data_IF_618598482529
#
_entry.id   IF_618598482529
#
_cell.length_a   1.000
_cell.length_b   1.000
_cell.length_c   1.000
_cell.angle_alpha   90.00
_cell.angle_beta   90.00
_cell.angle_gamma   90.00
#
_symmetry.space_group_name_H-M   'P 1'
#
loop_
_entity.id
_entity.type
_entity.pdbx_description
1 polymer ?
#
# COMPACT_ATOMS: atom_id res chain seq x y z
N UNK A 1 -9.15 -15.26 10.59
CA UNK A 1 -8.06 -15.35 11.36
C UNK A 1 -7.39 -15.61 10.09
N UNK A 2 -6.22 -16.31 10.42
CA UNK A 2 -4.60 -16.78 9.37
C UNK A 2 -5.59 -18.12 8.98
N UNK A 3 -5.69 -18.87 10.15
CA UNK A 3 -6.59 -19.80 9.78
C UNK A 3 -7.53 -20.55 8.47
N UNK A 4 -8.56 -19.06 8.17
CA UNK A 4 -9.70 -19.06 7.65
C UNK A 4 -9.16 -18.27 6.10
N UNK A 5 -8.18 -17.23 6.41
CA UNK A 5 -7.75 -16.83 5.35
C UNK A 5 -7.38 -17.55 4.48
N UNK A 6 -6.20 -18.53 5.17
CA UNK A 6 -5.18 -19.75 4.46
C UNK A 6 -5.92 -20.65 3.74
N UNK A 7 -7.07 -21.06 4.51
CA UNK A 7 -8.21 -21.88 3.56
C UNK A 7 -9.05 -21.36 2.12
N UNK A 8 -9.25 -20.12 2.51
CA UNK A 8 -9.68 -19.31 1.20
C UNK A 8 -7.98 -19.17 0.24
N UNK A 9 -7.23 -18.83 0.75
CA UNK A 9 -5.87 -18.89 -0.44
C UNK A 9 -6.07 -20.01 -1.05
N UNK A 10 -6.01 -21.30 -0.27
CA UNK A 10 -5.99 -22.51 -1.02
C UNK A 10 -6.93 -23.03 -2.05
N UNK A 11 -8.40 -22.62 -1.74
CA UNK A 11 -9.48 -23.18 -2.62
C UNK A 11 -9.53 -21.85 -3.83
N UNK A 12 -8.64 -20.87 -4.09
CA UNK A 12 -8.81 -20.13 -4.83
C UNK A 12 -7.43 -19.62 -5.41
N UNK A 13 -6.38 -19.91 -5.18
CA UNK A 13 -5.10 -20.23 -5.54
C UNK A 13 -4.20 -18.79 -5.11
N UNK A 14 -4.71 -17.89 -4.22
CA UNK A 14 -4.36 -17.10 -3.50
C UNK A 14 -4.64 -15.86 -2.95
N UNK A 15 -4.74 -15.10 -2.36
CA UNK A 15 -5.22 -13.94 -1.73
C UNK A 15 -4.55 -12.61 -1.42
N UNK A 16 -5.02 -11.42 -2.08
CA UNK A 16 -4.42 -10.23 -1.41
C UNK A 16 -5.44 -9.64 -0.12
N UNK A 17 -4.57 -9.41 0.84
CA UNK A 17 -5.48 -8.64 1.80
C UNK A 17 -5.41 -7.28 2.48
N UNK A 18 -6.91 -6.43 2.13
CA UNK A 18 -7.13 -5.22 2.87
C UNK A 18 -6.77 -5.18 4.36
N UNK A 19 -6.42 -4.12 4.92
CA UNK A 19 -6.57 -3.71 6.19
C UNK A 19 -6.61 -2.08 6.26
N UNK A 20 -7.07 -1.66 6.78
CA UNK A 20 -7.01 -0.08 6.87
C UNK A 20 -6.29 0.16 8.79
N UNK A 21 -5.84 1.28 9.09
CA UNK A 21 -5.44 1.76 10.25
C UNK A 21 -3.87 1.48 10.44
N UNK A 22 -3.43 1.26 11.66
CA UNK A 22 -2.16 0.93 12.36
C UNK A 22 -1.62 -0.02 11.72
N UNK A 23 -1.84 -0.90 11.56
CA UNK A 23 -1.81 -2.57 11.35
C UNK A 23 -0.98 -3.07 12.10
N UNK A 24 -0.01 -2.39 12.96
CA UNK A 24 1.15 -3.11 13.63
C UNK A 24 1.23 -4.30 14.64
N UNK A 25 0.09 -4.47 14.64
CA UNK A 25 -0.40 -5.62 15.45
C UNK A 25 -0.79 -7.01 14.52
N UNK A 26 -1.23 -6.65 13.02
CA UNK A 26 -1.68 -7.37 13.00
C UNK A 26 -0.88 -8.03 10.92
N UNK A 27 0.02 -7.03 10.95
CA UNK A 27 0.88 -7.50 9.36
C UNK A 27 1.57 -8.79 9.64
N UNK A 28 2.39 -8.70 10.72
CA UNK A 28 3.08 -10.17 10.90
C UNK A 28 2.29 -10.98 10.94
N UNK A 29 1.12 -11.64 11.76
CA UNK A 29 -0.01 -12.71 11.54
C UNK A 29 -0.10 -12.70 9.74
N UNK A 30 -0.96 -11.25 9.52
CA UNK A 30 -1.01 -11.72 7.62
C UNK A 30 -0.12 -12.30 6.82
N UNK A 31 1.04 -12.44 7.20
CA UNK A 31 2.01 -12.70 6.38
C UNK A 31 2.16 -14.09 6.43
N UNK A 32 1.47 -14.70 7.40
CA UNK A 32 1.65 -16.58 8.00
C UNK A 32 0.60 -16.86 7.10
N UNK A 33 0.03 -16.37 6.42
CA UNK A 33 -1.22 -16.82 5.47
C UNK A 33 -0.90 -17.39 4.59
N UNK A 34 -0.93 -19.09 4.40
CA UNK A 34 -0.05 -19.57 3.28
C UNK A 34 -0.99 -19.26 1.94
N UNK A 35 0.15 -19.23 1.30
CA UNK A 35 -0.35 -18.66 -0.36
C UNK A 35 -1.20 -17.07 -0.79
N UNK A 36 -0.14 -16.15 0.40
CA UNK A 36 -0.53 -15.03 0.39
C UNK A 36 0.35 -14.08 -0.48
N UNK A 37 -0.45 -13.43 -1.45
CA UNK A 37 -0.05 -12.85 -2.79
C UNK A 37 0.74 -11.02 -2.25
N UNK A 38 -0.17 -10.73 -1.50
CA UNK A 38 0.30 -9.01 -1.41
C UNK A 38 -1.06 -8.88 -0.35
N UNK A 39 -0.68 -7.62 0.25
CA UNK A 39 -1.11 -6.44 1.41
C UNK A 39 -1.54 -5.23 0.84
N UNK A 40 -2.43 -5.05 1.08
CA UNK A 40 -3.13 -4.03 0.64
C UNK A 40 -3.55 -2.38 1.92
N UNK A 41 -2.98 -1.47 2.00
CA UNK A 41 -3.05 -0.82 3.46
C UNK A 41 -3.27 0.57 2.71
N UNK A 42 -3.80 1.24 3.76
CA UNK A 42 -4.17 2.43 3.90
C UNK A 42 -2.77 3.29 4.38
N UNK A 43 -1.78 3.50 3.68
CA UNK A 43 -0.83 3.54 4.23
C UNK A 43 -0.49 5.40 5.33
N UNK A 44 -1.04 6.38 4.93
CA UNK A 44 -1.30 7.69 5.93
C UNK A 44 -1.69 6.81 7.23
N UNK A 45 -2.35 5.80 7.61
CA UNK A 45 -2.92 5.18 8.70
C UNK A 45 -2.02 4.40 9.65
N UNK A 46 -1.21 3.48 8.87
CA UNK A 46 -0.32 2.79 8.82
C UNK A 46 1.19 2.62 9.40
N UNK A 47 1.21 2.22 10.51
CA UNK A 47 2.67 1.91 11.07
C UNK A 47 3.73 1.53 9.81
N UNK A 48 4.60 2.31 9.43
CA UNK A 48 5.66 2.37 8.05
C UNK A 48 6.30 1.48 8.50
N UNK A 49 7.06 1.17 9.52
CA UNK A 49 8.32 0.77 10.19
C UNK A 49 7.40 -0.99 10.23
N UNK A 50 6.41 -1.01 10.94
CA UNK A 50 5.77 -2.28 10.89
C UNK A 50 6.05 -3.01 9.82
N UNK A 51 4.92 -2.32 8.88
CA UNK A 51 5.08 -2.87 7.60
C UNK A 51 6.00 -2.92 6.37
N UNK A 52 7.21 -2.41 6.73
CA UNK A 52 8.46 -2.83 5.80
C UNK A 52 9.07 -3.81 6.75
N UNK A 53 9.21 -3.87 7.92
CA UNK A 53 9.88 -4.83 8.62
C UNK A 53 9.15 -6.27 8.52
N UNK A 54 8.10 -5.79 8.46
CA UNK A 54 7.27 -7.55 8.54
C UNK A 54 7.17 -7.96 6.86
N UNK A 55 7.09 -6.99 6.09
CA UNK A 55 6.61 -7.38 4.43
C UNK A 55 7.23 -6.76 3.83
N UNK A 56 8.06 -5.65 3.30
CA UNK A 56 8.66 -5.31 2.24
C UNK A 56 9.69 -6.02 1.89
N UNK A 57 9.46 -6.21 -0.20
CA UNK A 57 10.50 -6.94 -0.37
C UNK A 57 10.26 -8.89 -0.09
N UNK A 58 9.22 -8.88 0.47
CA UNK A 58 8.76 -10.56 0.47
C UNK A 58 7.31 -10.92 -0.10
N UNK A 59 6.43 -9.48 -0.20
CA UNK A 59 5.15 -9.65 -0.81
C UNK A 59 4.63 -8.43 -1.80
N UNK A 60 4.11 -8.65 -2.16
CA UNK A 60 3.51 -7.66 -2.59
C UNK A 60 2.78 -6.64 -2.10
N UNK A 61 3.40 -4.78 -2.06
CA UNK A 61 2.72 -4.33 -0.82
C UNK A 61 2.07 -3.26 -1.64
N UNK A 62 0.45 -2.94 -1.94
CA UNK A 62 -0.34 -2.54 -2.66
C UNK A 62 -0.38 -1.18 -0.94
N UNK A 63 0.37 -0.09 -1.87
CA UNK A 63 0.25 1.34 -0.81
C UNK A 63 -1.10 2.19 -0.87
N UNK A 64 -1.96 2.34 -0.51
CA UNK A 64 -2.99 3.25 -0.92
C UNK A 64 -3.40 4.97 -0.16
N UNK A 65 -2.80 6.00 -0.98
CA UNK A 65 -3.14 6.87 -0.30
C UNK A 65 -4.28 8.14 -1.30
N UNK A 66 -5.28 7.91 -0.58
CA UNK A 66 -6.21 8.94 -2.01
C UNK A 66 -6.01 10.32 -1.31
N UNK A 67 -6.13 11.52 -1.20
CA UNK A 67 -6.33 12.63 -1.67
C UNK A 67 -7.27 12.93 -0.11
N UNK A 68 -8.32 12.30 0.27
CA UNK A 68 -9.03 12.57 1.19
C UNK A 68 -8.25 11.51 3.15
N UNK A 69 -7.17 10.39 2.53
CA UNK A 69 -6.84 10.48 3.61
C UNK A 69 -5.74 11.06 4.48
N UNK A 70 -5.14 12.22 3.91
CA UNK A 70 -4.38 12.89 4.43
C UNK A 70 -5.44 13.81 5.09
N UNK A 71 -6.45 14.14 5.16
CA UNK A 71 -7.10 15.22 5.88
C UNK A 71 -8.61 15.81 5.52
N UNK A 72 -9.52 16.26 5.83
CA UNK A 72 -10.43 17.24 4.57
C UNK A 72 -9.61 18.88 3.75
N UNK A 73 -9.22 19.46 4.87
CA UNK A 73 -8.32 20.76 4.33
C UNK A 73 -7.03 20.21 4.15
N UNK A 74 -6.14 18.89 3.71
CA UNK A 74 -4.97 18.82 3.61
C UNK A 74 -4.54 19.03 2.19
N UNK A 75 -3.58 19.84 2.38
CA UNK A 75 -3.12 20.37 0.88
C UNK A 75 -1.71 19.51 1.01
N UNK A 76 -1.79 18.43 0.16
CA UNK A 76 -0.70 17.34 0.13
C UNK A 76 -0.04 17.71 -0.91
N UNK A 77 1.60 17.34 -1.60
CA UNK A 77 1.79 17.21 -2.29
C UNK A 77 1.72 15.11 -2.45
N UNK A 78 1.10 14.97 -3.53
CA UNK A 78 1.01 13.41 -3.61
C UNK A 78 1.87 12.78 -4.17
N UNK A 79 2.66 13.66 -5.47
CA UNK A 79 3.97 13.37 -5.54
C UNK A 79 5.12 12.74 -4.57
N UNK A 80 4.96 14.09 -3.72
CA UNK A 80 6.58 13.53 -3.14
C UNK A 80 6.23 13.01 -2.04
N UNK A 81 4.99 12.72 -1.48
CA UNK A 81 4.55 11.80 -0.55
C UNK A 81 4.80 10.24 -1.24
N UNK A 82 4.14 10.02 -2.52
CA UNK A 82 4.51 8.74 -2.82
C UNK A 82 6.40 8.75 -3.48
N UNK A 83 7.07 9.92 -3.94
CA UNK A 83 8.44 9.04 -3.58
C UNK A 83 8.56 8.76 -1.99
N UNK A 84 8.00 9.31 -1.14
CA UNK A 84 8.82 9.44 0.03
C UNK A 84 8.67 7.29 0.45
N UNK A 85 7.13 7.22 0.01
CA UNK A 85 6.80 5.53 0.01
C UNK A 85 7.65 5.24 -0.47
N UNK A 86 8.57 5.47 -1.91
CA UNK A 86 9.77 4.26 -2.88
C UNK A 86 10.78 4.34 -2.01
N UNK A 87 10.89 5.64 -1.63
CA UNK A 87 12.33 5.70 -0.82
C UNK A 87 12.07 5.13 0.62
N UNK A 88 10.89 5.30 1.69
CA UNK A 88 11.04 4.33 2.71
C UNK A 88 10.66 2.48 2.10
N UNK A 89 9.88 2.01 1.79
CA UNK A 89 9.57 0.78 1.25
C UNK A 89 10.67 0.02 -0.04
N UNK A 90 10.96 1.06 -0.63
CA UNK A 90 11.66 -0.05 -1.76
C UNK A 90 11.23 -0.36 -2.78
N UNK A 91 11.67 -0.25 -4.39
CA UNK A 91 10.36 -0.33 -5.34
C UNK A 91 10.30 -1.75 -5.84
N UNK A 92 10.88 -2.97 -5.15
CA UNK A 92 10.48 -4.10 -4.98
C UNK A 92 9.38 -4.58 -5.17
N UNK A 93 8.20 -5.07 -5.26
CA UNK A 93 7.21 -5.43 -5.35
C UNK A 93 5.95 -4.58 -4.35
N UNK A 94 5.80 -3.16 -5.09
CA UNK A 94 5.74 -1.63 -4.60
C UNK A 94 4.61 -1.27 -5.47
N UNK A 95 3.23 -1.61 -5.47
CA UNK A 95 2.06 -0.92 -5.94
C UNK A 95 1.66 0.33 -5.21
N UNK A 96 1.25 1.30 -6.04
CA UNK A 96 1.16 3.01 -5.33
C UNK A 96 -0.44 3.35 -5.59
N UNK A 97 -1.08 2.97 -4.75
CA UNK A 97 -2.49 3.79 -5.59
C UNK A 97 -3.05 4.54 -5.14
N UNK A 98 -3.79 5.79 -5.78
CA UNK A 98 -3.57 7.20 -5.30
C UNK A 98 -5.45 7.75 -5.67
N UNK A 99 -5.07 9.41 -5.84
CA UNK A 99 -6.50 9.80 -6.07
C UNK A 99 -6.59 11.07 -6.11
N UNK A 100 -6.90 11.95 -6.95
CA UNK A 100 -7.14 13.31 -6.87
C UNK A 100 -8.57 13.41 -7.23
N UNK A 101 -9.24 14.78 -6.38
CA UNK A 101 -10.38 15.69 -6.53
C UNK A 101 -10.91 15.72 -8.25
N UNK A 102 -10.03 16.19 -9.20
CA UNK A 102 -10.21 16.17 -10.22
C UNK A 102 -9.65 15.00 -11.21
N UNK A 103 -10.38 15.24 -12.67
CA UNK A 103 -9.54 14.05 -13.65
C UNK A 103 -8.05 14.90 -14.12
N UNK A 104 -8.05 16.73 -14.39
CA UNK A 104 -6.87 17.20 -14.63
C UNK A 104 -6.31 16.89 -13.38
N UNK A 105 -6.11 17.02 -12.49
CA UNK A 105 -5.20 16.92 -11.49
C UNK A 105 -4.99 15.39 -11.13
N UNK A 106 -5.47 14.55 -11.38
CA UNK A 106 -5.09 12.86 -11.96
C UNK A 106 -3.93 12.84 -13.41
N UNK A 107 -4.15 13.77 -14.35
CA UNK A 107 -3.45 13.59 -15.51
C UNK A 107 -1.91 13.96 -15.12
N UNK A 108 -2.25 15.36 -14.32
CA UNK A 108 -0.96 16.40 -13.56
C UNK A 108 -0.11 14.95 -13.10
N UNK A 109 -0.45 14.78 -11.44
CA UNK A 109 -0.40 13.43 -11.07
C UNK A 109 0.09 12.26 -11.29
N UNK A 110 -0.20 11.87 -12.49
CA UNK A 110 0.54 10.71 -13.16
C UNK A 110 1.41 11.05 -13.95
N UNK A 111 1.36 12.17 -14.61
CA UNK A 111 3.01 12.18 -15.33
C UNK A 111 3.97 12.65 -14.33
N UNK A 112 3.74 13.10 -13.52
CA UNK A 112 4.53 13.32 -11.94
C UNK A 112 5.16 11.78 -11.45
N UNK A 113 4.42 10.89 -11.31
CA UNK A 113 4.86 9.63 -11.10
C UNK A 113 5.17 9.16 -12.03
N UNK A 114 4.50 9.14 -13.01
CA UNK A 114 5.84 8.47 -14.32
C UNK A 114 7.21 8.60 -14.52
N UNK A 115 7.69 10.44 -14.36
CA UNK A 115 8.66 10.50 -14.14
C UNK A 115 9.66 9.80 -12.68
N UNK A 116 8.80 9.90 -11.95
CA UNK A 116 9.44 9.43 -10.24
C UNK A 116 10.24 7.77 -10.52
N UNK A 117 8.92 7.10 -11.16
CA UNK A 117 9.21 5.72 -11.20
C UNK A 117 9.96 5.25 -12.64
N UNK A 118 10.37 6.25 -13.28
CA UNK A 118 11.45 5.91 -14.68
C UNK A 118 12.89 6.32 -13.76
N UNK A 119 12.89 6.79 -12.97
CA UNK A 119 14.37 7.07 -12.92
C UNK A 119 14.97 5.70 -12.57
#
# INVERSE_FOLDING_TARGET
GVKYNSMISRAIGGLVVHSCGQVKNVVTPMMEIEGLRGLDFTIPQADWEAVRNAAAGKTVLCLRHYHWDHGPDAKVDLAAYSQKLLDFFGRKGLFIQTSTPTAEEARELGAKLHRILSR
#
